data_IF_370232713023
#
_entry.id   IF_370232713023
#
_cell.length_a   1.000
_cell.length_b   1.000
_cell.length_c   1.000
_cell.angle_alpha   90.00
_cell.angle_beta   90.00
_cell.angle_gamma   90.00
#
_symmetry.space_group_name_H-M   'P 1'
#
loop_
_entity.id
_entity.type
_entity.pdbx_description
1 polymer ?
#
# COMPACT_ATOMS: atom_id res chain seq x y z
N UNK A 1 12.82 -20.45 -25.91
CA UNK A 1 12.59 -20.46 -24.22
C UNK A 1 11.47 -19.22 -24.12
N UNK A 2 10.53 -19.89 -23.00
CA UNK A 2 9.35 -18.67 -22.78
C UNK A 2 10.07 -17.69 -21.76
N UNK A 3 10.24 -16.27 -22.15
CA UNK A 3 10.53 -15.28 -21.47
C UNK A 3 9.84 -14.77 -20.02
N UNK A 4 10.33 -15.36 -19.26
CA UNK A 4 9.37 -15.07 -18.02
C UNK A 4 9.15 -13.51 -17.61
N UNK A 5 8.44 -12.76 -17.33
CA UNK A 5 7.60 -11.40 -17.74
C UNK A 5 8.57 -10.69 -16.13
N UNK A 6 9.37 -9.68 -16.81
CA UNK A 6 9.74 -9.33 -15.58
C UNK A 6 8.62 -8.38 -14.87
N UNK A 7 8.99 -8.64 -13.63
CA UNK A 7 8.65 -7.50 -12.40
C UNK A 7 8.54 -6.13 -12.75
N UNK A 8 7.55 -5.51 -12.92
CA UNK A 8 7.44 -4.11 -13.23
C UNK A 8 7.15 -3.58 -11.63
N UNK A 9 7.79 -1.97 -11.64
CA UNK A 9 6.76 -1.50 -10.56
C UNK A 9 6.99 -0.15 -10.42
N UNK A 10 5.80 0.19 -10.49
CA UNK A 10 5.10 1.85 -10.35
C UNK A 10 5.17 2.18 -9.66
N UNK A 11 6.30 3.09 -9.19
CA UNK A 11 6.29 3.45 -7.73
C UNK A 11 6.68 5.41 -7.94
N UNK A 12 6.75 6.28 -7.38
CA UNK A 12 7.62 8.09 -7.33
C UNK A 12 8.40 7.42 -6.67
N UNK A 13 8.29 6.82 -5.72
CA UNK A 13 9.14 7.22 -4.28
C UNK A 13 10.46 6.19 -5.26
N UNK A 14 10.57 5.08 -5.43
CA UNK A 14 11.87 4.33 -6.13
C UNK A 14 11.92 4.69 -7.45
N UNK A 15 11.69 5.22 -8.35
CA UNK A 15 11.43 6.07 -9.95
C UNK A 15 10.84 6.99 -9.94
N UNK A 16 11.54 7.99 -8.77
CA UNK A 16 11.00 9.88 -9.07
C UNK A 16 10.81 10.31 -10.56
N UNK A 17 11.76 9.55 -11.82
CA UNK A 17 11.68 10.23 -12.89
C UNK A 17 10.98 9.18 -14.08
N UNK A 18 10.50 8.00 -13.68
CA UNK A 18 9.72 7.24 -14.42
C UNK A 18 8.25 8.07 -14.82
N UNK A 19 7.40 8.45 -15.84
CA UNK A 19 6.04 9.18 -16.17
C UNK A 19 5.20 8.03 -15.43
N UNK A 20 4.48 7.97 -15.24
CA UNK A 20 2.95 7.37 -14.79
C UNK A 20 1.99 7.62 -14.73
N UNK A 21 1.00 7.12 -14.79
CA UNK A 21 -0.43 7.29 -15.19
C UNK A 21 -1.81 7.74 -14.01
N UNK A 22 -2.08 8.52 -13.41
CA UNK A 22 -3.06 8.61 -12.04
C UNK A 22 -4.39 7.35 -12.53
N UNK A 23 -4.97 7.79 -13.50
CA UNK A 23 -6.07 6.88 -14.17
C UNK A 23 -5.73 5.20 -14.32
N UNK A 24 -4.52 5.03 -14.84
CA UNK A 24 -4.33 3.98 -15.04
C UNK A 24 -3.67 2.87 -13.95
N UNK A 25 -3.38 3.71 -12.87
CA UNK A 25 -2.93 3.37 -11.42
C UNK A 25 -3.85 2.55 -10.39
N UNK A 26 -4.83 4.02 -10.77
CA UNK A 26 -6.29 3.63 -10.05
C UNK A 26 -7.16 2.21 -10.27
N UNK A 27 -6.98 2.17 -11.74
CA UNK A 27 -7.84 1.04 -12.18
C UNK A 27 -7.39 -0.16 -11.92
N UNK A 28 -6.14 -0.01 -11.82
CA UNK A 28 -5.10 -1.40 -11.78
C UNK A 28 -5.26 -1.29 -10.07
N UNK A 29 -5.24 -0.50 -9.10
CA UNK A 29 -5.40 -0.89 -8.05
C UNK A 29 -6.80 -1.86 -7.41
N UNK A 30 -7.51 -0.79 -8.04
CA UNK A 30 -9.38 -1.45 -8.06
C UNK A 30 -9.17 -2.62 -8.95
N UNK A 31 -8.80 -3.16 -9.91
CA UNK A 31 -8.77 -4.65 -10.22
C UNK A 31 -8.18 -5.63 -9.18
N UNK A 32 -7.15 -4.80 -8.70
CA UNK A 32 -6.78 -5.63 -7.23
C UNK A 32 -7.45 -5.83 -5.82
N UNK A 33 -8.37 -5.21 -5.72
CA UNK A 33 -8.71 -4.79 -4.60
C UNK A 33 -10.43 -5.71 -4.76
N UNK A 34 -11.18 -5.71 -6.21
CA UNK A 34 -11.91 -6.68 -6.59
C UNK A 34 -11.52 -8.01 -6.75
N UNK A 35 -10.01 -8.43 -6.39
CA UNK A 35 -9.81 -9.59 -6.01
C UNK A 35 -10.08 -10.34 -4.40
N UNK A 36 -9.97 -9.37 -3.72
CA UNK A 36 -10.12 -9.39 -2.75
C UNK A 36 -11.91 -9.46 -2.16
N UNK A 37 -12.07 -10.70 -1.33
CA UNK A 37 -13.71 -11.07 -1.41
C UNK A 37 -14.62 -10.07 -0.60
N UNK A 38 -13.36 -9.03 0.78
CA UNK A 38 -13.75 -8.19 1.94
C UNK A 38 -13.91 -7.22 1.16
N UNK A 39 -12.93 -6.55 0.02
CA UNK A 39 -12.41 -5.42 -0.33
C UNK A 39 -13.48 -5.27 -1.56
N UNK A 40 -13.99 -5.69 -2.40
CA UNK A 40 -14.93 -5.87 -3.17
C UNK A 40 -16.13 -5.05 -3.04
N UNK A 41 -16.63 -5.66 -1.81
CA UNK A 41 -17.86 -4.78 -1.44
C UNK A 41 -18.04 -3.25 -0.92
N UNK A 42 -16.33 -2.85 -1.04
CA UNK A 42 -16.27 -1.56 -0.14
C UNK A 42 -16.80 -0.51 -1.41
N UNK A 43 -17.87 0.31 -0.63
CA UNK A 43 -18.79 0.95 -1.87
C UNK A 43 -17.39 2.28 -2.15
N UNK A 44 -17.24 2.60 -3.87
CA UNK A 44 -16.25 3.47 -4.36
C UNK A 44 -15.75 4.93 -3.50
N UNK A 45 -16.49 5.50 -2.68
CA UNK A 45 -16.43 6.34 -2.26
C UNK A 45 -15.46 6.08 -1.17
N UNK A 46 -15.48 5.13 -0.22
CA UNK A 46 -14.92 4.59 0.78
C UNK A 46 -13.44 3.95 0.32
N UNK A 47 -13.50 3.39 -0.94
CA UNK A 47 -12.24 2.91 -1.66
C UNK A 47 -11.45 4.72 -1.93
N UNK A 48 -12.08 5.09 -1.76
CA UNK A 48 -11.13 6.28 -3.25
C UNK A 48 -10.70 7.53 -1.86
N UNK A 49 -11.23 7.41 -0.28
CA UNK A 49 -10.28 7.99 1.18
C UNK A 49 -9.24 7.51 0.87
N UNK A 50 -8.60 5.82 0.98
CA UNK A 50 -7.78 5.17 0.78
C UNK A 50 -6.49 5.04 -0.74
N UNK A 51 -7.27 5.20 -1.56
CA UNK A 51 -6.50 5.61 -2.77
C UNK A 51 -6.01 6.88 -3.28
N UNK A 52 -6.61 7.60 -3.19
CA UNK A 52 -6.26 9.10 -3.82
C UNK A 52 -5.35 9.92 -2.86
N UNK A 53 -5.51 9.63 -1.85
CA UNK A 53 -4.11 10.41 -1.01
C UNK A 53 -2.93 9.68 -1.24
N UNK A 54 -2.51 8.66 -1.74
CA UNK A 54 -1.19 7.83 -1.54
C UNK A 54 -1.24 8.24 -3.36
N UNK A 55 -1.87 7.48 -4.12
CA UNK A 55 -1.84 8.44 -5.58
C UNK A 55 -1.27 9.76 -5.85
N UNK A 56 -2.05 10.84 -5.06
CA UNK A 56 -1.75 12.52 -5.21
C UNK A 56 -0.05 12.86 -4.61
N UNK A 57 0.10 11.59 -3.61
CA UNK A 57 1.15 11.95 -2.50
C UNK A 57 2.37 10.91 -2.91
N UNK A 58 2.64 10.34 -3.84
CA UNK A 58 3.38 9.05 -4.34
C UNK A 58 3.52 8.17 -3.28
N UNK A 59 2.69 8.03 -2.61
CA UNK A 59 3.23 6.82 -1.41
C UNK A 59 2.40 5.36 -1.50
N UNK A 60 3.23 4.99 -2.67
CA UNK A 60 2.66 3.59 -2.90
C UNK A 60 3.17 3.11 -4.12
N UNK A 61 3.64 1.96 -4.51
CA UNK A 61 3.79 1.03 -5.31
C UNK A 61 2.88 -0.21 -5.92
N UNK A 62 2.98 -0.36 -7.05
CA UNK A 62 2.06 -1.23 -7.63
C UNK A 62 3.13 -1.76 -8.49
N UNK A 63 2.58 -3.37 -8.39
CA UNK A 63 3.37 -4.35 -9.01
C UNK A 63 2.89 -5.00 -10.37
N UNK A 64 3.41 -5.15 -11.36
CA UNK A 64 2.81 -6.22 -12.45
C UNK A 64 3.67 -6.95 -12.93
N UNK A 65 3.09 -7.95 -14.01
CA UNK A 65 3.79 -8.97 -14.33
C UNK A 65 3.88 -8.74 -16.20
N UNK A 66 4.43 -7.85 -16.68
CA UNK A 66 3.91 -7.81 -18.00
C UNK A 66 2.63 -6.65 -17.81
N UNK A 67 1.67 -6.66 -18.42
CA UNK A 67 0.57 -5.98 -17.91
C UNK A 67 -0.37 -6.31 -16.92
N UNK A 68 -0.16 -7.20 -16.47
CA UNK A 68 -1.29 -8.03 -15.39
C UNK A 68 -0.43 -7.12 -13.83
N UNK A 69 -1.65 -6.20 -13.29
CA UNK A 69 -1.54 -5.99 -12.00
C UNK A 69 -1.27 -7.49 -10.87
N UNK A 70 -0.53 -7.63 -10.27
CA UNK A 70 -0.11 -8.47 -9.36
C UNK A 70 0.01 -8.31 -7.80
N UNK A 71 -0.13 -7.13 -7.73
CA UNK A 71 -0.09 -6.72 -5.80
C UNK A 71 0.17 -4.68 -6.01
N UNK A 72 -0.33 -4.26 -4.72
CA UNK A 72 -0.22 -3.14 -4.40
C UNK A 72 0.45 -2.97 -3.05
N UNK A 73 1.37 -1.91 -2.55
CA UNK A 73 1.07 -1.52 -1.36
C UNK A 73 0.81 0.46 -1.33
N UNK A 74 0.34 0.09 0.18
CA UNK A 74 0.60 1.89 0.22
C UNK A 74 1.18 1.99 1.51
N UNK A 75 1.59 3.04 2.10
CA UNK A 75 1.91 3.53 3.63
C UNK A 75 1.59 5.01 3.51
N UNK A 76 1.90 5.53 4.79
CA UNK A 76 1.80 6.41 4.80
C UNK A 76 2.74 7.13 6.05
N UNK A 77 3.49 8.33 6.52
CA UNK A 77 4.04 8.81 7.40
C UNK A 77 3.49 9.96 8.57
N UNK A 78 3.30 9.58 9.56
CA UNK A 78 2.51 9.80 10.81
C UNK A 78 3.30 10.61 11.53
N UNK A 79 2.62 11.63 12.11
CA UNK A 79 3.05 11.78 13.51
C UNK A 79 2.39 11.32 14.78
N UNK A 80 2.58 11.69 15.91
CA UNK A 80 1.72 10.72 17.18
C UNK A 80 0.45 11.28 17.13
N UNK A 81 -0.23 12.18 16.48
CA UNK A 81 -1.55 12.60 16.38
C UNK A 81 -2.31 11.84 15.57
N UNK A 82 -1.34 11.45 14.20
CA UNK A 82 -2.23 11.06 13.31
C UNK A 82 -2.08 9.23 13.46
N UNK A 83 -0.73 8.97 13.81
CA UNK A 83 -0.92 7.33 14.67
C UNK A 83 -1.69 6.92 15.76
N UNK A 84 -1.94 8.07 16.83
CA UNK A 84 -3.31 7.25 17.75
C UNK A 84 -4.39 7.05 17.05
N UNK A 85 -4.65 8.68 16.25
CA UNK A 85 -6.03 8.27 14.92
C UNK A 85 -6.03 6.53 14.67
N UNK A 86 -5.08 6.34 13.84
CA UNK A 86 -4.89 5.27 12.98
C UNK A 86 -4.89 3.73 14.06
N UNK A 87 -4.82 4.18 15.04
CA UNK A 87 -4.66 2.88 15.76
C UNK A 87 -6.09 3.08 16.60
N UNK A 88 -7.02 3.77 16.99
CA UNK A 88 -8.50 3.72 17.54
C UNK A 88 -9.29 2.85 16.22
N UNK A 89 -9.99 2.03 17.39
CA UNK A 89 -10.54 0.67 16.69
C UNK A 89 -11.51 1.18 15.58
N UNK A 90 -11.90 2.33 14.63
CA UNK A 90 -12.31 2.46 13.63
C UNK A 90 -11.35 2.77 12.30
N UNK A 91 -10.03 2.41 13.20
CA UNK A 91 -9.17 2.42 11.81
C UNK A 91 -9.22 3.35 10.67
N UNK A 92 -9.59 4.76 11.13
CA UNK A 92 -10.15 5.76 10.10
C UNK A 92 -8.75 6.66 10.21
N UNK A 93 -8.12 7.09 8.89
CA UNK A 93 -7.66 8.31 8.94
C UNK A 93 -8.61 9.72 8.40
N UNK A 94 -8.49 10.31 9.60
CA UNK A 94 -9.25 11.01 9.75
C UNK A 94 -9.71 12.47 8.47
N UNK A 95 -8.29 12.86 8.42
CA UNK A 95 -7.96 14.12 7.36
C UNK A 95 -7.18 13.55 6.61
N UNK A 96 -7.11 13.76 5.28
CA UNK A 96 -5.92 14.21 4.30
C UNK A 96 -4.61 14.29 4.43
N UNK A 97 -4.75 15.50 5.50
CA UNK A 97 -2.89 15.82 6.21
C UNK A 97 -2.43 14.45 6.78
N UNK A 98 -3.33 13.37 7.71
CA UNK A 98 -3.01 12.65 8.46
C UNK A 98 -1.77 11.42 7.71
N UNK A 99 -2.12 11.47 5.86
CA UNK A 99 -1.18 10.37 5.43
C UNK A 99 0.22 11.03 5.47
N UNK A 100 0.77 12.32 5.25
CA UNK A 100 2.19 13.17 5.24
C UNK A 100 2.42 13.82 6.48
N UNK A 101 2.46 13.40 7.54
CA UNK A 101 2.67 14.35 8.60
C UNK A 101 3.63 14.23 9.50
N UNK A 102 4.39 13.47 9.22
CA UNK A 102 5.82 12.84 10.52
C UNK A 102 6.45 11.73 9.85
N UNK A 103 7.04 11.12 10.85
CA UNK A 103 8.16 10.27 10.14
C UNK A 103 7.83 8.50 10.66
N UNK A 104 7.08 8.33 11.28
CA UNK A 104 6.55 7.19 11.58
C UNK A 104 5.95 6.16 10.07
N UNK A 105 6.37 5.80 9.55
CA UNK A 105 6.04 4.78 8.05
C UNK A 105 5.06 3.97 9.45
N UNK A 106 4.25 3.52 8.01
CA UNK A 106 3.17 2.66 8.77
C UNK A 106 2.62 2.08 6.91
N UNK A 107 3.00 0.83 6.80
CA UNK A 107 2.23 0.08 5.89
C UNK A 107 0.72 0.32 6.19
N UNK A 108 -0.14 0.64 5.35
CA UNK A 108 -1.96 1.05 5.28
C UNK A 108 -2.90 -0.17 4.30
N UNK A 109 -2.16 -0.77 2.72
CA UNK A 109 -2.74 -1.46 2.42
C UNK A 109 -1.39 -2.20 1.74
N UNK A 110 -1.74 -3.29 1.64
CA UNK A 110 -0.59 -4.85 1.01
C UNK A 110 -1.79 -5.42 0.45
N UNK A 111 -1.91 -6.14 -0.83
CA UNK A 111 -2.34 -6.79 -1.72
C UNK A 111 -1.80 -7.73 -2.59
N UNK A 112 -1.55 -8.65 -2.13
CA UNK A 112 -0.93 -9.71 -3.07
C UNK A 112 -1.79 -10.64 -3.41
N UNK A 113 -3.29 -11.28 -3.99
CA UNK A 113 -4.21 -11.71 -4.26
C UNK A 113 -3.80 -12.86 -5.16
N UNK A 114 -2.73 -12.83 -5.70
CA UNK A 114 -1.59 -13.99 -6.63
C UNK A 114 -0.79 -14.60 -5.90
N UNK A 115 -0.22 -14.07 -4.72
CA UNK A 115 0.92 -14.62 -3.94
C UNK A 115 2.28 -14.68 -4.37
N UNK A 116 2.26 -12.91 -4.33
CA UNK A 116 3.37 -12.39 -4.84
C UNK A 116 3.75 -11.97 -3.82
N UNK A 117 4.01 -11.84 -2.38
CA UNK A 117 4.05 -11.21 -1.25
C UNK A 117 5.22 -11.15 -1.38
N UNK A 118 6.37 -12.27 -1.35
CA UNK A 118 7.41 -12.60 -0.99
C UNK A 118 8.60 -11.47 -1.76
N UNK A 119 8.11 -11.41 -3.27
CA UNK A 119 8.65 -10.25 -4.11
C UNK A 119 8.42 -9.19 -3.87
N UNK A 120 7.58 -8.41 -3.25
CA UNK A 120 7.22 -7.28 -2.88
C UNK A 120 7.57 -6.75 -1.76
N UNK A 121 7.87 -7.93 -0.71
CA UNK A 121 8.64 -7.71 0.32
C UNK A 121 10.39 -7.07 0.29
N UNK A 122 11.29 -7.13 -1.17
CA UNK A 122 12.36 -7.21 -1.32
C UNK A 122 12.06 -5.72 -1.68
N UNK A 123 10.98 -4.82 -2.68
CA UNK A 123 10.50 -3.42 -2.76
C UNK A 123 10.60 -2.52 -1.46
N UNK A 124 9.83 -3.02 -0.43
CA UNK A 124 9.78 -2.63 0.88
C UNK A 124 11.01 -1.86 1.55
N UNK A 125 12.28 -3.26 1.47
CA UNK A 125 13.69 -2.81 1.74
C UNK A 125 14.20 -1.89 0.99
N UNK A 126 13.65 -1.76 -0.69
CA UNK A 126 14.64 -0.62 -1.39
C UNK A 126 13.81 1.05 -0.97
N UNK A 127 12.28 1.05 -1.09
CA UNK A 127 11.75 1.65 -0.20
C UNK A 127 12.01 2.66 0.80
N UNK A 128 12.12 1.94 1.76
CA UNK A 128 12.90 2.05 2.77
C UNK A 128 13.66 1.63 3.64
N UNK A 129 15.12 1.61 3.15
CA UNK A 129 16.45 1.24 3.61
C UNK A 129 16.71 1.45 4.81
N UNK A 130 17.20 0.51 5.64
CA UNK A 130 17.41 0.60 6.80
C UNK A 130 16.69 1.80 8.06
N UNK A 131 15.33 1.19 7.83
CA UNK A 131 14.50 1.72 9.02
C UNK A 131 13.52 1.13 9.37
N UNK A 132 12.47 1.19 10.85
CA UNK A 132 11.64 0.61 10.58
C UNK A 132 10.35 1.20 10.59
N UNK A 133 9.47 -0.07 9.94
CA UNK A 133 8.37 0.04 9.43
C UNK A 133 7.24 -0.25 10.11
N UNK A 134 6.09 -0.07 10.29
CA UNK A 134 5.30 -0.33 10.92
C UNK A 134 3.74 -0.89 10.30
N UNK A 135 2.67 -2.18 10.42
CA UNK A 135 1.51 -2.10 9.81
C UNK A 135 0.71 -3.54 10.72
N UNK A 136 -0.60 -2.95 10.64
CA UNK A 136 -1.26 -3.82 11.59
C UNK A 136 -1.59 -4.95 10.74
N UNK A 137 -2.05 -5.83 12.23
CA UNK A 137 -2.09 -7.29 11.71
C UNK A 137 -3.47 -7.44 11.28
N UNK A 138 -3.47 -8.21 10.03
CA UNK A 138 -4.83 -8.57 8.94
C UNK A 138 -5.21 -9.76 9.00
N UNK A 139 -5.22 -11.03 9.77
CA UNK A 139 -5.41 -12.06 9.94
C UNK A 139 -5.38 -12.65 11.02
N UNK A 140 -7.28 -13.66 11.35
CA UNK A 140 -7.51 -13.74 12.08
C UNK A 140 -8.40 -13.63 13.66
N UNK A 141 -8.20 -13.46 14.52
CA UNK A 141 -9.00 -13.03 15.36
C UNK A 141 -8.45 -11.82 16.17
N UNK A 142 -7.11 -11.58 15.50
CA UNK A 142 -6.24 -10.61 15.96
C UNK A 142 -5.92 -9.44 14.77
N UNK A 143 -6.92 -9.20 13.88
CA UNK A 143 -6.76 -8.90 13.19
C UNK A 143 -7.52 -7.24 13.42
N UNK A 144 -6.08 -6.08 13.14
CA UNK A 144 -6.70 -5.00 13.64
C UNK A 144 -6.34 -4.44 15.23
N UNK A 145 -5.73 -5.60 15.75
CA UNK A 145 -5.34 -5.88 17.27
C UNK A 145 -3.83 -5.49 17.94
N UNK A 146 -3.06 -6.25 16.77
CA UNK A 146 -1.58 -6.57 16.49
C UNK A 146 -0.86 -5.54 15.43
N UNK A 147 0.33 -4.94 16.23
CA UNK A 147 1.00 -4.09 15.38
C UNK A 147 2.35 -4.51 14.87
N UNK A 148 2.20 -5.01 13.85
CA UNK A 148 3.86 -5.59 13.10
C UNK A 148 4.87 -4.95 13.15
N UNK A 149 5.97 -5.08 13.33
CA UNK A 149 7.20 -4.19 13.51
C UNK A 149 8.31 -4.40 12.55
N UNK A 150 8.74 -4.22 11.31
CA UNK A 150 9.64 -4.85 10.90
C UNK A 150 11.01 -3.70 10.89
N UNK A 151 11.92 -4.09 10.91
CA UNK A 151 13.32 -3.68 10.25
C UNK A 151 14.00 -3.80 9.07
N UNK A 152 14.02 -2.81 8.46
CA UNK A 152 14.30 -2.88 6.68
C UNK A 152 15.91 -2.80 6.66
#
# INVERSE_FOLDING_TARGET
MPITPTLNIISPKLYPNEQWNESEALGAITWLWYQSPTHRQVPIVEMMTYILPVLKNGQFALFCKGTQPIGYISWAYFDEVAQAHYLESDRHLRDNSDWNCGDNIWLIQWFAPLGHSHQMRSAVRQLFPSTTVRALYHKGSDKGLRILTFKT
#
